data_IF_557433237563
#
_entry.id   IF_557433237563
#
_cell.length_a   1.000
_cell.length_b   1.000
_cell.length_c   1.000
_cell.angle_alpha   90.00
_cell.angle_beta   90.00
_cell.angle_gamma   90.00
#
_symmetry.space_group_name_H-M   'P 1'
#
loop_
_entity.id
_entity.type
_entity.pdbx_description
1 polymer ?
#
# COMPACT_ATOMS: atom_id res chain seq x y z
N UNK A 1 22.74 -9.25 -12.28
CA UNK A 1 21.67 -7.97 -12.45
C UNK A 1 23.15 -7.11 -13.04
N UNK A 2 22.39 -6.59 -14.37
CA UNK A 2 23.43 -5.76 -15.38
C UNK A 2 22.66 -4.58 -15.23
N UNK A 3 21.59 -4.21 -14.86
CA UNK A 3 21.11 -2.47 -14.50
C UNK A 3 20.45 -2.59 -13.40
N UNK A 4 20.71 -1.40 -12.76
CA UNK A 4 20.03 -0.54 -11.79
C UNK A 4 19.13 0.18 -12.17
N UNK A 5 18.08 0.15 -12.20
CA UNK A 5 16.62 1.65 -12.20
C UNK A 5 16.40 1.91 -11.11
N UNK A 6 16.22 3.36 -11.01
CA UNK A 6 16.28 4.17 -9.87
C UNK A 6 15.11 5.61 -10.28
N UNK A 7 14.31 5.38 -9.79
CA UNK A 7 13.17 6.88 -9.95
C UNK A 7 14.38 8.34 -9.45
N UNK A 8 14.60 8.94 -10.10
CA UNK A 8 14.85 10.17 -9.61
C UNK A 8 14.50 11.51 -9.97
N UNK A 9 14.33 12.25 -8.94
CA UNK A 9 13.45 13.91 -9.59
C UNK A 9 14.37 14.72 -9.35
N UNK A 10 15.53 14.81 -9.05
CA UNK A 10 16.40 16.28 -8.69
C UNK A 10 18.17 15.55 -8.98
N UNK A 11 18.88 16.62 -8.52
CA UNK A 11 20.37 16.83 -8.59
C UNK A 11 20.75 15.76 -7.54
N UNK A 12 19.99 16.50 -6.06
CA UNK A 12 20.42 15.80 -4.92
C UNK A 12 20.47 14.07 -4.63
N UNK A 13 19.03 13.82 -5.17
CA UNK A 13 19.06 11.95 -5.26
C UNK A 13 19.90 11.68 -6.37
N UNK A 14 20.05 12.01 -7.26
CA UNK A 14 20.93 11.68 -8.29
C UNK A 14 22.70 11.69 -7.80
N UNK A 15 22.93 12.91 -6.78
CA UNK A 15 24.46 12.59 -6.56
C UNK A 15 24.23 11.54 -5.67
N UNK A 16 23.67 11.50 -4.58
CA UNK A 16 23.20 10.77 -3.60
C UNK A 16 23.61 9.30 -4.01
N UNK A 17 22.62 8.69 -5.38
CA UNK A 17 22.59 7.37 -5.59
C UNK A 17 23.97 7.24 -6.20
N UNK A 18 24.80 8.27 -7.11
CA UNK A 18 25.59 7.89 -7.52
C UNK A 18 26.96 7.77 -6.35
N UNK A 19 27.06 8.46 -5.76
CA UNK A 19 28.09 8.06 -4.49
C UNK A 19 27.83 6.56 -3.64
N UNK A 20 26.89 6.26 -3.88
CA UNK A 20 26.66 4.75 -3.57
C UNK A 20 27.33 3.46 -5.06
N UNK A 21 27.03 4.14 -5.71
CA UNK A 21 27.25 3.23 -6.74
C UNK A 21 29.27 3.33 -6.89
N UNK A 22 29.76 4.68 -7.21
CA UNK A 22 30.88 4.48 -6.72
C UNK A 22 31.94 3.85 -5.98
N UNK A 23 31.64 3.69 -4.53
CA UNK A 23 31.83 2.60 -3.64
C UNK A 23 31.16 1.58 -2.96
N UNK A 24 30.57 1.60 -4.16
CA UNK A 24 29.52 -0.14 -4.06
C UNK A 24 30.24 -1.15 -3.21
N UNK A 25 29.86 -1.92 -1.78
CA UNK A 25 30.51 -2.97 -1.26
C UNK A 25 29.72 -3.46 -0.74
N UNK A 26 29.39 -5.08 -1.61
CA UNK A 26 28.44 -5.96 -1.93
C UNK A 26 27.60 -6.01 0.07
N UNK A 27 26.79 -6.67 0.10
CA UNK A 27 26.34 -6.89 1.66
C UNK A 27 27.03 -8.26 2.11
N UNK A 28 27.39 -8.49 2.93
CA UNK A 28 27.69 -9.95 3.76
C UNK A 28 26.25 -10.73 3.71
N UNK A 29 26.65 -12.21 3.37
CA UNK A 29 26.07 -12.87 4.02
C UNK A 29 24.69 -12.93 5.18
N UNK A 30 25.49 -12.35 6.05
CA UNK A 30 24.78 -12.07 6.97
C UNK A 30 23.62 -10.88 7.38
N UNK A 31 24.30 -9.81 6.58
CA UNK A 31 23.70 -8.37 6.51
C UNK A 31 22.01 -8.87 5.00
N UNK A 32 22.61 -9.65 4.45
CA UNK A 32 21.68 -10.59 3.17
C UNK A 32 20.44 -10.88 3.73
N UNK A 33 20.64 -12.15 4.83
CA UNK A 33 19.96 -13.09 5.34
C UNK A 33 18.92 -12.05 6.71
N UNK A 34 19.23 -10.86 7.45
CA UNK A 34 19.26 -9.76 7.91
C UNK A 34 17.43 -9.06 7.60
N UNK A 35 17.74 -8.65 6.41
CA UNK A 35 17.30 -7.94 5.36
C UNK A 35 16.39 -9.05 4.95
N UNK A 36 16.82 -10.02 4.60
CA UNK A 36 15.55 -10.90 3.80
C UNK A 36 14.24 -10.86 5.17
N UNK A 37 14.91 -11.45 6.60
CA UNK A 37 14.10 -11.12 7.42
C UNK A 37 13.25 -10.27 7.62
N UNK A 38 13.95 -9.55 7.87
CA UNK A 38 13.49 -7.67 8.20
C UNK A 38 12.01 -7.64 6.71
N UNK A 39 12.39 -7.44 5.49
CA UNK A 39 11.54 -7.77 4.64
C UNK A 39 10.41 -8.79 5.00
N UNK A 40 10.56 -10.26 5.42
CA UNK A 40 9.49 -11.01 5.73
C UNK A 40 8.44 -10.46 7.04
N UNK A 41 9.19 -9.82 8.08
CA UNK A 41 8.29 -8.94 8.86
C UNK A 41 7.57 -8.05 8.76
N UNK A 42 7.98 -7.13 7.64
CA UNK A 42 7.03 -6.02 7.14
C UNK A 42 6.19 -6.38 6.24
N UNK A 43 6.34 -7.90 5.25
CA UNK A 43 5.19 -8.00 4.89
C UNK A 43 4.61 -8.47 5.41
N UNK A 44 4.86 -9.43 6.14
CA UNK A 44 3.52 -10.40 7.19
C UNK A 44 3.00 -9.31 8.20
N UNK A 45 3.30 -7.77 8.09
CA UNK A 45 2.60 -6.82 9.36
C UNK A 45 1.47 -6.06 8.24
N UNK A 46 1.54 -6.25 7.29
CA UNK A 46 0.74 -5.38 6.14
C UNK A 46 -0.84 -6.63 6.25
N UNK A 47 -1.59 -6.07 6.49
CA UNK A 47 -2.94 -6.85 6.51
C UNK A 47 -3.26 -6.87 4.66
N UNK A 48 -3.15 -6.10 4.22
CA UNK A 48 -3.67 -5.82 2.99
C UNK A 48 -2.90 -5.54 1.91
N UNK A 49 -1.84 -5.85 1.10
CA UNK A 49 -0.75 -5.57 0.34
C UNK A 49 -1.22 -4.41 -0.56
N UNK A 50 -2.16 -3.49 -0.70
CA UNK A 50 -1.56 -2.37 -1.66
C UNK A 50 -0.44 -1.61 -1.89
N UNK A 51 -0.77 -1.17 -3.00
CA UNK A 51 0.67 -0.42 -3.56
C UNK A 51 0.17 0.81 -3.73
N UNK A 52 -1.20 1.40 -3.58
CA UNK A 52 -1.66 2.70 -3.53
C UNK A 52 -1.63 3.25 -5.16
N UNK A 53 -1.62 2.66 -6.09
CA UNK A 53 -1.21 2.47 -7.71
C UNK A 53 -2.47 3.50 -8.34
N UNK A 54 -3.92 3.36 -7.10
CA UNK A 54 -5.02 4.04 -7.82
C UNK A 54 -5.72 3.95 -9.34
N UNK A 55 -5.81 2.39 -9.65
CA UNK A 55 -6.01 2.43 -10.69
C UNK A 55 -7.77 1.62 -10.54
N UNK A 56 -8.24 1.40 -9.43
CA UNK A 56 -9.68 1.25 -9.04
C UNK A 56 -10.53 2.38 -9.06
N UNK A 57 -9.16 3.35 -8.44
CA UNK A 57 -10.17 4.37 -8.00
C UNK A 57 -11.30 4.73 -9.12
N UNK A 58 -10.93 5.35 -10.45
CA UNK A 58 -11.80 5.99 -11.40
C UNK A 58 -12.73 5.65 -12.05
N UNK A 59 -12.80 3.84 -12.11
CA UNK A 59 -13.96 2.99 -12.44
C UNK A 59 -14.55 2.40 -11.20
N UNK A 60 -14.53 3.23 -9.70
CA UNK A 60 -15.83 2.58 -8.92
C UNK A 60 -16.63 3.40 -9.20
N UNK A 61 -17.90 2.87 -9.26
CA UNK A 61 -19.39 3.56 -9.67
C UNK A 61 -19.63 4.12 -8.46
N UNK A 62 -19.47 4.08 -7.09
CA UNK A 62 -19.91 4.35 -5.69
C UNK A 62 -18.63 5.29 -5.88
N UNK A 63 -17.43 5.75 -5.85
CA UNK A 63 -16.49 6.39 -5.77
C UNK A 63 -15.87 5.86 -4.43
N UNK A 64 -15.81 4.70 -4.38
CA UNK A 64 -14.90 4.46 -2.79
C UNK A 64 -13.52 4.61 -3.18
N UNK A 65 -12.53 5.56 -2.25
CA UNK A 65 -11.53 5.52 -2.62
C UNK A 65 -10.99 4.22 -1.59
N UNK A 66 -10.77 3.37 -2.43
CA UNK A 66 -10.18 1.83 -2.61
C UNK A 66 -8.64 1.71 -1.27
N UNK A 67 -7.89 2.30 -1.90
CA UNK A 67 -6.38 2.25 -0.99
C UNK A 67 -6.23 3.14 0.28
N UNK A 68 -6.65 4.29 -0.16
CA UNK A 68 -7.00 4.93 1.04
C UNK A 68 -7.73 3.94 2.57
N UNK A 69 -9.07 3.64 2.25
CA UNK A 69 -9.42 2.46 3.11
C UNK A 69 -8.05 1.94 3.51
N UNK A 70 -7.31 0.63 2.99
CA UNK A 70 -7.04 0.11 3.06
C UNK A 70 -5.70 0.34 3.42
N UNK A 71 -5.32 1.44 3.58
CA UNK A 71 -3.82 2.23 3.80
C UNK A 71 -4.23 2.28 5.57
N UNK A 72 -5.83 3.17 5.80
CA UNK A 72 -6.31 3.05 7.46
C UNK A 72 -6.38 1.54 7.85
N UNK A 73 -7.36 0.68 7.14
CA UNK A 73 -6.98 -0.91 7.79
C UNK A 73 -5.51 -1.74 7.66
N UNK A 74 -4.70 -0.90 6.90
CA UNK A 74 -3.27 -1.59 7.90
C UNK A 74 -2.75 -1.03 9.41
N UNK A 75 -2.87 0.81 9.11
CA UNK A 75 -2.71 1.09 10.41
C UNK A 75 -3.10 0.37 11.45
N UNK A 76 -4.55 0.59 11.27
CA UNK A 76 -5.08 0.12 13.05
C UNK A 76 -5.10 -1.04 12.75
N UNK A 77 -4.81 -2.04 11.80
CA UNK A 77 -3.80 -3.73 12.50
C UNK A 77 -2.70 -3.58 12.80
N UNK A 78 -1.33 -2.53 12.31
CA UNK A 78 -0.58 -2.46 13.24
C UNK A 78 -0.39 -1.57 14.29
N UNK A 79 -1.56 -1.29 14.97
CA UNK A 79 -1.56 -0.65 16.27
C UNK A 79 -1.10 0.79 16.17
N UNK A 80 -1.06 1.21 14.80
CA UNK A 80 -0.78 2.97 14.64
C UNK A 80 -1.51 3.80 14.54
N UNK A 81 -2.91 3.57 14.60
CA UNK A 81 -3.96 4.25 15.17
C UNK A 81 -4.88 3.55 15.92
N UNK A 82 -5.02 4.21 17.34
CA UNK A 82 -6.00 3.82 18.34
C UNK A 82 -7.42 4.98 18.28
N UNK A 83 -8.39 3.94 18.60
CA UNK A 83 -9.66 5.01 18.78
C UNK A 83 -10.51 4.97 17.41
N UNK A 84 -11.38 5.74 17.70
CA UNK A 84 -12.09 6.16 16.23
C UNK A 84 -11.45 6.92 15.31
N UNK A 85 -11.06 6.66 14.18
CA UNK A 85 -10.40 7.92 13.43
C UNK A 85 -10.95 8.77 12.57
N UNK A 86 -11.07 9.77 12.95
CA UNK A 86 -11.34 10.95 12.09
C UNK A 86 -10.92 10.70 10.71
N UNK A 87 -9.62 10.49 10.42
CA UNK A 87 -9.25 9.91 8.92
C UNK A 87 -10.28 9.25 7.90
N UNK A 88 -11.30 8.34 9.31
CA UNK A 88 -11.77 7.20 8.12
C UNK A 88 -13.64 8.10 7.93
N UNK A 89 -13.59 9.27 8.88
CA UNK A 89 -14.83 10.18 9.14
C UNK A 89 -14.69 10.83 8.10
N UNK A 90 -13.83 11.54 7.13
CA UNK A 90 -13.56 12.45 6.77
C UNK A 90 -13.91 11.71 4.99
N UNK A 91 -13.15 10.57 4.99
CA UNK A 91 -13.22 9.45 3.36
C UNK A 91 -14.66 9.42 3.50
N UNK A 92 -15.40 9.55 4.35
CA UNK A 92 -16.56 8.50 3.92
C UNK A 92 -17.56 9.77 3.73
N UNK A 93 -17.14 11.25 4.33
CA UNK A 93 -17.60 12.17 4.03
C UNK A 93 -17.86 13.07 2.55
N UNK A 94 -16.73 12.27 2.33
CA UNK A 94 -15.91 12.94 0.89
C UNK A 94 -15.93 12.19 -0.11
N UNK A 95 -16.46 10.60 -0.01
CA UNK A 95 -16.36 9.42 -1.16
C UNK A 95 -17.27 8.65 -0.74
N UNK A 96 -17.56 7.10 -1.53
CA UNK A 96 -18.49 6.12 -1.09
C UNK A 96 -17.97 5.83 -0.27
N UNK A 97 -18.13 4.61 0.83
CA UNK A 97 -17.85 3.54 2.25
C UNK A 97 -17.78 2.77 1.43
N UNK A 98 -17.11 1.98 1.94
CA UNK A 98 -16.90 0.33 1.79
C UNK A 98 -17.67 -0.64 1.66
N UNK A 99 -18.82 -0.37 2.79
CA UNK A 99 -20.52 -0.75 2.96
C UNK A 99 -21.35 -0.56 1.62
N UNK A 100 -21.03 0.58 0.82
CA UNK A 100 -22.02 1.10 -0.85
C UNK A 100 -21.12 0.08 -1.73
N UNK A 101 -20.09 -1.12 -1.58
CA UNK A 101 -19.68 -1.74 -2.83
C UNK A 101 -20.79 -2.60 -2.88
N UNK A 102 -21.22 -2.56 -4.38
CA UNK A 102 -22.10 -3.14 -5.36
C UNK A 102 -21.69 -4.48 -5.93
N UNK A 103 -20.20 -4.65 -5.42
CA UNK A 103 -19.37 -6.01 -5.75
C UNK A 103 -19.27 -6.26 -7.62
N UNK A 104 -19.18 -5.25 -8.48
CA UNK A 104 -19.41 -4.99 -9.46
C UNK A 104 -17.64 -5.48 -10.44
N UNK A 105 -16.54 -5.70 -9.46
CA UNK A 105 -15.59 -6.00 -9.75
C UNK A 105 -14.55 -5.54 -10.53
N UNK A 106 -15.08 -4.48 -11.16
CA UNK A 106 -14.23 -3.24 -11.92
C UNK A 106 -12.80 -3.26 -11.39
N UNK A 107 -12.99 -2.92 -10.05
CA UNK A 107 -11.76 -2.85 -9.48
C UNK A 107 -10.53 -4.15 -9.12
N UNK A 108 -11.08 -5.09 -9.00
CA UNK A 108 -10.18 -6.14 -9.33
C UNK A 108 -9.78 -6.95 -10.48
N UNK A 109 -10.59 -6.12 -11.98
CA UNK A 109 -9.77 -6.74 -13.08
C UNK A 109 -8.78 -5.88 -13.33
N UNK A 110 -8.57 -4.37 -12.94
CA UNK A 110 -8.10 -3.71 -13.01
C UNK A 110 -6.55 -3.18 -12.08
N UNK A 111 -6.36 -4.15 -11.25
CA UNK A 111 -5.52 -4.57 -9.82
C UNK A 111 -4.53 -4.88 -10.45
N UNK A 112 -3.06 -4.85 -10.36
CA UNK A 112 -1.91 -5.54 -11.43
C UNK A 112 -1.42 -6.38 -9.74
N UNK A 113 -1.94 -5.97 -8.54
CA UNK A 113 -1.82 -6.90 -7.49
C UNK A 113 -2.21 -8.04 -7.32
N UNK A 114 -3.79 -8.24 -8.35
CA UNK A 114 -4.51 -9.56 -8.06
C UNK A 114 -5.41 -9.25 -6.72
N UNK A 115 -5.47 -8.10 -5.83
CA UNK A 115 -6.04 -8.82 -4.37
C UNK A 115 -7.88 -8.64 -4.58
N UNK A 116 -8.50 -9.13 -3.67
CA UNK A 116 -9.80 -9.85 -3.68
C UNK A 116 -10.35 -8.36 -2.70
N UNK A 117 -10.23 -7.29 -4.04
CA UNK A 117 -10.70 -6.19 -3.38
C UNK A 117 -11.98 -5.89 -2.61
N UNK A 118 -13.08 -6.16 -3.14
CA UNK A 118 -14.64 -6.78 -2.96
C UNK A 118 -14.71 -7.13 -1.53
N UNK A 119 -13.60 -8.22 -1.10
CA UNK A 119 -14.00 -8.93 0.42
C UNK A 119 -12.75 -8.04 1.27
N UNK A 120 -12.00 -7.55 0.78
CA UNK A 120 -11.23 -6.65 1.77
C UNK A 120 -11.82 -5.48 1.85
N UNK A 121 -12.59 -4.67 1.00
CA UNK A 121 -13.60 -3.72 1.53
C UNK A 121 -14.46 -4.04 3.14
N UNK A 122 -15.03 -5.78 2.84
CA UNK A 122 -15.75 -6.00 3.51
C UNK A 122 -15.04 -5.70 4.98
N UNK A 123 -14.30 -6.52 4.99
CA UNK A 123 -13.45 -6.10 6.49
C UNK A 123 -12.99 -4.64 6.76
N UNK A 124 -12.65 -4.11 5.97
CA UNK A 124 -12.64 -2.64 6.27
C UNK A 124 -14.35 -1.81 6.80
N UNK A 125 -15.27 -2.59 6.62
CA UNK A 125 -16.60 -1.76 6.57
C UNK A 125 -16.92 -2.67 8.17
N UNK A 126 -16.23 -4.35 8.47
CA UNK A 126 -16.61 -4.27 9.55
C UNK A 126 -15.50 -3.88 10.73
N UNK A 127 -14.64 -3.40 10.19
CA UNK A 127 -13.13 -2.75 11.43
C UNK A 127 -14.22 -1.54 11.89
N UNK A 128 -14.53 -0.32 10.68
CA UNK A 128 -14.74 0.98 11.34
C UNK A 128 -16.01 1.39 11.24
N UNK A 129 -16.98 0.67 10.78
CA UNK A 129 -18.77 0.74 11.12
C UNK A 129 -19.33 -0.67 11.82
#
# INVERSE_FOLDING_TARGET
>A
MRVVLSGMSNLEQLNDNISYMKKFKPLTQEENNFLIKLGDQIRTSIAIPCTACNYCTPGCPKHICIPEYFSLFNKRKQNLSKGKSTEYDDLKNEHGKPYDCIECGQCERVCPQKLPIISNLKKVADEFE
#
